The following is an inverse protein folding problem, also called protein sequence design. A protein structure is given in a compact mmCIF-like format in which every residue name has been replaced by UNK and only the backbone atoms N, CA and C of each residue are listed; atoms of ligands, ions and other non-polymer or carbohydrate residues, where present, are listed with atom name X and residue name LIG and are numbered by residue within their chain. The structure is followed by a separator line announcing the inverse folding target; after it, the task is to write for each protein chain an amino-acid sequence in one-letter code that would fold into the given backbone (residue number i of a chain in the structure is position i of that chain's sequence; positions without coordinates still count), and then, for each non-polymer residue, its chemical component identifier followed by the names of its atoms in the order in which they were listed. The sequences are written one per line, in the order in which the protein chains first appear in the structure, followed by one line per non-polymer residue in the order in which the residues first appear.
data_IF_783579700101
#
_entry.id   IF_783579700101
#
_cell.length_a   1.000
_cell.length_b   1.000
_cell.length_c   1.000
_cell.angle_alpha   90.00
_cell.angle_beta   90.00
_cell.angle_gamma   90.00
#
_symmetry.space_group_name_H-M   'P 1'
#
loop_
_entity.id
_entity.type
_entity.pdbx_description
1 polymer ?
#
# COMPACT_ATOMS: atom_id res chain seq x y z
N UNK A 1 3.88 -4.16 -2.30
CA UNK A 1 2.84 -4.12 -2.31
C UNK A 1 2.03 -5.35 -1.67
N UNK A 2 1.08 -5.17 -0.88
CA UNK A 2 0.03 -6.09 -0.64
C UNK A 2 -0.37 -7.22 -1.85
N UNK A 3 -0.71 -9.03 -1.18
CA UNK A 3 -1.39 -9.60 -1.96
C UNK A 3 -2.58 -9.64 -1.73
N UNK A 4 -3.66 -9.40 -2.99
CA UNK A 4 -5.44 -9.63 -2.85
C UNK A 4 -5.40 -11.41 -3.36
N UNK A 5 -6.50 -11.82 -3.04
CA UNK A 5 -6.98 -12.98 -3.37
C UNK A 5 -7.17 -13.35 -4.70
N UNK A 6 -5.94 -14.80 -5.31
CA UNK A 6 -6.30 -14.73 -6.39
C UNK A 6 -5.25 -14.17 -7.35
N UNK A 7 -4.65 -12.71 -6.62
CA UNK A 7 -3.61 -12.23 -7.24
C UNK A 7 -2.06 -12.24 -7.14
N UNK A 8 -1.38 -12.78 -7.46
CA UNK A 8 0.33 -13.05 -6.88
C UNK A 8 0.82 -11.19 -6.86
N UNK A 9 0.99 -11.13 -4.94
CA UNK A 9 1.27 -10.17 -4.79
C UNK A 9 2.95 -9.48 -4.85
N UNK A 10 3.18 -8.11 -5.84
CA UNK A 10 4.47 -8.04 -5.78
C UNK A 10 4.93 -7.98 -4.41
N UNK A 11 6.65 -8.75 -4.76
CA UNK A 11 7.73 -7.87 -3.41
C UNK A 11 8.29 -6.89 -3.62
N UNK A 12 8.14 -5.98 -4.53
CA UNK A 12 8.23 -4.80 -4.54
C UNK A 12 7.32 -3.70 -4.15
N UNK A 13 7.92 -3.08 -3.38
CA UNK A 13 7.28 -1.61 -2.74
C UNK A 13 7.89 -0.31 -3.69
N UNK A 14 6.86 0.20 -3.83
CA UNK A 14 7.21 1.63 -4.30
C UNK A 14 6.45 2.93 -3.71
N UNK A 15 7.17 3.83 -3.15
CA UNK A 15 6.71 5.15 -3.32
C UNK A 15 5.76 5.86 -3.70
N UNK A 16 4.51 5.81 -3.50
CA UNK A 16 3.08 7.03 -4.21
C UNK A 16 3.03 8.07 -3.67
N UNK A 17 2.63 9.18 -4.39
CA UNK A 17 2.74 10.27 -3.98
C UNK A 17 1.33 10.53 -2.04
N UNK A 18 2.04 11.42 -1.63
CA UNK A 18 1.36 11.14 -0.34
C UNK A 18 -0.07 11.44 0.12
N UNK A 19 -0.26 12.39 -1.09
CA UNK A 19 -1.53 12.22 -0.62
C UNK A 19 -2.38 11.63 -2.18
N UNK A 20 -2.19 10.28 -2.55
CA UNK A 20 -2.60 9.70 -3.40
C UNK A 20 -4.40 9.11 -3.21
N UNK A 21 -4.74 9.40 -4.29
CA UNK A 21 -6.19 9.61 -4.45
C UNK A 21 -6.07 8.55 -5.62
N UNK A 22 -7.67 7.82 -5.13
CA UNK A 22 -8.27 6.89 -6.64
C UNK A 22 -8.51 8.10 -7.52
N UNK A 23 -8.01 8.07 -8.73
CA UNK A 23 -8.73 8.99 -10.01
C UNK A 23 -10.00 8.27 -10.46
N UNK A 24 -10.78 9.62 -10.64
CA UNK A 24 -12.18 9.38 -10.58
C UNK A 24 -12.40 8.45 -12.23
N UNK A 25 -13.07 7.43 -11.64
CA UNK A 25 -13.43 6.66 -13.04
C UNK A 25 -12.06 5.60 -12.84
N UNK A 26 -11.28 5.14 -12.27
CA UNK A 26 -10.13 4.17 -12.24
C UNK A 26 -11.52 2.57 -11.79
N UNK A 27 -12.58 2.95 -11.46
CA UNK A 27 -13.33 1.92 -11.19
C UNK A 27 -14.07 1.39 -12.41
N UNK A 28 -14.48 1.94 -13.46
CA UNK A 28 -15.26 2.30 -14.73
C UNK A 28 -14.68 1.09 -15.19
N UNK A 29 -14.27 -0.29 -15.11
CA UNK A 29 -13.36 -0.70 -16.52
C UNK A 29 -13.29 -2.13 -16.01
N UNK A 30 -12.79 -2.83 -16.50
CA UNK A 30 -11.49 -4.05 -16.10
C UNK A 30 -10.46 -3.44 -15.28
N UNK A 31 -10.17 -4.00 -14.11
CA UNK A 31 -8.92 -3.65 -13.66
C UNK A 31 -8.21 -4.88 -13.77
N UNK A 32 -8.19 -5.46 -14.42
CA UNK A 32 -7.12 -6.66 -14.95
C UNK A 32 -5.66 -6.21 -14.81
N UNK A 33 -5.23 -5.42 -15.37
CA UNK A 33 -4.38 -4.47 -15.54
C UNK A 33 -3.45 -4.34 -14.62
N UNK A 34 -2.55 -3.46 -14.31
CA UNK A 34 -1.69 -3.23 -13.10
C UNK A 34 -2.29 -2.99 -12.17
N UNK A 35 -2.84 -3.81 -11.43
CA UNK A 35 -3.28 -3.48 -10.03
C UNK A 35 -2.36 -2.64 -8.78
N UNK A 36 -2.40 -1.73 -8.43
CA UNK A 36 -2.18 -0.79 -7.26
C UNK A 36 -2.44 -1.77 -5.99
N UNK A 37 -2.29 -2.60 -5.43
CA UNK A 37 -2.30 -3.41 -4.24
C UNK A 37 -1.98 -2.55 -2.90
N UNK A 38 -2.21 -1.04 -2.42
CA UNK A 38 -1.98 -0.60 -1.47
C UNK A 38 -1.94 -1.49 -0.17
N UNK A 39 -0.61 -1.38 0.87
CA UNK A 39 -0.51 -1.58 2.06
C UNK A 39 -0.96 -1.17 2.85
N UNK A 40 -1.82 -1.33 3.94
CA UNK A 40 -2.82 -0.88 5.55
C UNK A 40 -1.59 -1.18 5.99
N UNK A 41 -1.13 0.28 7.28
CA UNK A 41 -1.37 -0.48 8.26
C UNK A 41 -2.04 -1.55 9.42
N UNK A 42 -1.13 -2.17 10.12
CA UNK A 42 -2.26 -2.43 11.10
C UNK A 42 -1.68 -2.51 12.39
N UNK A 43 -2.61 -2.50 13.55
CA UNK A 43 -1.75 -2.14 14.81
C UNK A 43 -1.48 -4.06 15.18
N UNK A 44 -0.46 -4.22 16.21
CA UNK A 44 0.30 -5.65 16.16
C UNK A 44 1.68 -5.46 16.09
N UNK A 45 1.86 -5.89 15.02
CA UNK A 45 3.39 -5.93 14.24
C UNK A 45 3.64 -4.92 14.19
N UNK A 46 3.40 -3.45 13.73
CA UNK A 46 3.20 -2.34 13.93
C UNK A 46 3.20 -1.97 15.16
N UNK A 47 3.62 -0.99 15.91
CA UNK A 47 3.60 -0.27 17.20
C UNK A 47 2.85 1.08 16.62
N UNK A 48 1.42 1.09 17.78
CA UNK A 48 0.62 1.82 17.25
C UNK A 48 0.83 2.87 18.64
N UNK A 49 1.30 4.23 18.78
CA UNK A 49 1.77 5.18 17.77
C UNK A 49 3.36 4.91 17.38
N UNK A 50 3.79 5.11 16.06
CA UNK A 50 3.09 6.38 15.35
C UNK A 50 2.12 5.66 14.50
N UNK A 51 2.27 4.43 14.07
CA UNK A 51 1.31 4.55 12.87
C UNK A 51 -0.23 4.47 13.32
N UNK A 52 -1.09 4.73 12.50
CA UNK A 52 -2.50 4.10 12.80
C UNK A 52 -2.74 3.03 11.80
N UNK A 53 -3.34 2.26 12.48
CA UNK A 53 -3.87 0.81 12.24
C UNK A 53 -4.81 0.89 11.11
N UNK A 54 -5.96 1.96 10.38
CA UNK A 54 -6.57 2.12 9.52
C UNK A 54 -5.77 3.03 8.37
N UNK A 55 -4.35 3.17 8.32
CA UNK A 55 -4.00 4.38 7.43
C UNK A 55 -3.43 3.52 6.37
N UNK A 56 -3.21 4.25 5.35
CA UNK A 56 -2.10 3.58 4.32
C UNK A 56 -0.72 3.92 4.22
N UNK A 57 0.35 3.15 4.27
CA UNK A 57 1.38 3.26 3.80
C UNK A 57 1.58 3.84 2.45
N UNK A 58 2.09 4.96 2.10
CA UNK A 58 2.67 5.66 0.88
C UNK A 58 3.93 5.32 0.37
N UNK A 59 5.12 5.06 1.60
CA UNK A 59 6.69 5.25 1.15
C UNK A 59 7.03 3.92 2.27
N UNK A 60 7.45 3.19 1.79
CA UNK A 60 8.48 2.06 2.33
C UNK A 60 9.82 2.21 2.33
N UNK A 61 10.56 2.47 3.05
CA UNK A 61 12.28 2.51 3.07
C UNK A 61 13.01 1.93 4.39
N UNK A 62 14.46 1.40 3.80
CA UNK A 62 14.80 0.90 4.58
C UNK A 62 15.89 1.79 4.98
N UNK A 63 15.48 2.48 6.72
CA UNK A 63 16.81 3.31 6.96
C UNK A 63 17.94 2.42 7.43
N UNK A 64 18.86 2.59 7.19
CA UNK A 64 20.16 1.86 7.69
C UNK A 64 20.28 1.84 9.18
N UNK A 65 19.85 1.18 10.38
CA UNK A 65 20.37 1.17 11.78
C UNK A 65 21.57 1.59 12.00
N UNK A 66 22.36 2.64 12.40
CA UNK A 66 23.56 2.86 12.64
C UNK A 66 23.70 2.18 13.99
#
# INVERSE_FOLDING_TARGET
MTTYHGHAGSKEFICVDSDATVAEGSNSGSQDGALLNFVKAACGSLKCPPYDGNKLITCAVCSQTK
#
